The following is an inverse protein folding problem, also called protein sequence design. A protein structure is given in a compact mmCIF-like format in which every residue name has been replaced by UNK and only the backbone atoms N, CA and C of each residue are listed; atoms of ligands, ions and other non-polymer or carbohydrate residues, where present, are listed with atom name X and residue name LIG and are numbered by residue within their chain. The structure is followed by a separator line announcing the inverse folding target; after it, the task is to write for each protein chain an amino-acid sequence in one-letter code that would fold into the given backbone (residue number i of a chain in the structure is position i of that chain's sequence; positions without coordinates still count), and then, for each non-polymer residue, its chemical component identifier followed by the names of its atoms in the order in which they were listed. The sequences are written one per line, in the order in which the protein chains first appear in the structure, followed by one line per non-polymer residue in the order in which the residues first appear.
data_IF_485946556850
#
_entry.id   IF_485946556850
#
_cell.length_a   1.000
_cell.length_b   1.000
_cell.length_c   1.000
_cell.angle_alpha   90.00
_cell.angle_beta   90.00
_cell.angle_gamma   90.00
#
_symmetry.space_group_name_H-M   'P 1'
#
loop_
_entity.id
_entity.type
_entity.pdbx_description
1 polymer ?
#
# COMPACT_ATOMS: atom_id res chain seq x y z
N UNK A 1 57.22 -34.36 20.28
CA UNK A 1 56.61 -34.44 19.69
C UNK A 1 54.89 -33.76 19.99
N UNK A 2 55.01 -32.77 20.60
CA UNK A 2 54.24 -31.74 21.10
C UNK A 2 53.50 -30.62 20.77
N UNK A 3 54.23 -30.03 19.57
CA UNK A 3 53.92 -28.37 19.28
C UNK A 3 53.00 -28.11 18.02
N UNK A 4 52.71 -29.33 17.06
CA UNK A 4 52.21 -29.39 16.08
C UNK A 4 50.50 -29.53 16.07
N UNK A 5 50.98 -30.38 17.46
CA UNK A 5 49.17 -30.61 17.62
C UNK A 5 48.05 -29.36 18.06
N UNK A 6 48.78 -28.52 18.55
CA UNK A 6 47.66 -27.44 18.47
C UNK A 6 47.43 -26.43 17.73
N UNK A 7 48.19 -26.33 16.73
CA UNK A 7 48.06 -25.20 15.39
C UNK A 7 46.79 -25.95 14.69
N UNK A 8 46.65 -27.03 14.83
CA UNK A 8 45.31 -27.19 13.75
C UNK A 8 44.21 -27.64 14.61
N UNK A 9 44.40 -27.54 16.32
CA UNK A 9 43.04 -26.82 17.42
C UNK A 9 42.59 -25.76 16.95
N UNK A 10 43.11 -24.82 16.64
CA UNK A 10 43.20 -23.25 16.68
C UNK A 10 42.12 -22.66 15.19
N UNK A 11 42.45 -23.26 13.93
CA UNK A 11 42.18 -23.07 13.46
C UNK A 11 40.76 -23.73 12.37
N UNK A 12 39.96 -24.59 13.85
CA UNK A 12 38.82 -25.21 13.56
C UNK A 12 37.65 -24.21 13.92
N UNK A 13 38.01 -23.22 14.83
CA UNK A 13 36.84 -22.37 15.82
C UNK A 13 36.68 -21.06 15.40
N UNK A 14 36.82 -20.69 13.56
CA UNK A 14 36.44 -19.71 13.29
C UNK A 14 35.57 -19.80 11.81
N UNK A 15 34.63 -20.55 12.23
CA UNK A 15 33.30 -20.62 10.84
C UNK A 15 32.55 -20.75 12.00
N UNK A 16 32.38 -19.60 12.48
CA UNK A 16 30.86 -19.35 12.90
C UNK A 16 30.00 -19.02 11.67
N UNK A 17 29.29 -20.05 10.41
CA UNK A 17 28.42 -19.65 9.67
C UNK A 17 27.47 -19.47 10.23
N UNK A 18 27.17 -18.04 10.04
CA UNK A 18 26.41 -16.75 10.23
C UNK A 18 25.04 -17.80 9.85
N UNK A 19 24.13 -18.53 10.85
CA UNK A 19 22.94 -19.32 10.36
C UNK A 19 21.97 -18.23 10.11
N UNK A 20 20.95 -18.00 9.34
CA UNK A 20 20.25 -16.89 9.07
C UNK A 20 18.95 -17.26 10.13
N UNK A 21 18.86 -16.45 10.98
CA UNK A 21 17.69 -16.77 12.10
C UNK A 21 16.39 -17.35 11.16
N UNK A 22 15.62 -18.72 11.55
CA UNK A 22 14.65 -18.70 10.91
C UNK A 22 13.29 -17.48 10.56
N UNK A 23 13.16 -17.20 9.54
CA UNK A 23 12.04 -16.39 9.64
C UNK A 23 11.25 -16.02 10.72
N UNK A 24 10.72 -14.60 11.20
CA UNK A 24 9.86 -15.18 12.46
C UNK A 24 8.52 -15.38 11.77
N UNK A 25 8.33 -15.50 11.05
CA UNK A 25 6.78 -15.75 10.97
C UNK A 25 6.54 -17.10 9.61
N UNK A 26 6.70 -18.25 9.71
CA UNK A 26 5.86 -19.60 9.09
C UNK A 26 4.53 -19.11 8.62
N UNK A 27 3.25 -18.14 8.99
CA UNK A 27 2.01 -18.07 8.50
C UNK A 27 1.94 -16.84 7.42
N UNK A 28 2.82 -16.72 6.59
CA UNK A 28 2.36 -16.27 5.14
C UNK A 28 2.09 -16.65 4.32
N UNK A 29 0.48 -17.02 4.35
CA UNK A 29 -0.11 -17.71 3.30
C UNK A 29 0.12 -16.41 1.89
N UNK A 30 1.22 -16.36 1.44
CA UNK A 30 1.03 -15.64 0.10
C UNK A 30 0.31 -16.14 -1.04
N UNK A 31 -1.03 -15.75 -1.19
CA UNK A 31 -1.58 -15.66 -2.94
C UNK A 31 -0.75 -14.27 -3.59
N UNK A 32 -0.13 -14.52 -4.59
CA UNK A 32 0.27 -13.32 -5.65
C UNK A 32 0.71 -11.86 -5.30
N UNK A 33 1.46 -11.71 -4.00
CA UNK A 33 1.92 -11.02 -3.66
C UNK A 33 1.57 -9.81 -2.49
N UNK A 34 0.01 -10.15 -2.00
CA UNK A 34 -0.65 -9.91 -1.42
C UNK A 34 -0.88 -9.28 0.12
N UNK A 35 0.00 -8.78 1.08
CA UNK A 35 -0.12 -8.98 2.94
C UNK A 35 -1.48 -9.19 2.93
N UNK A 36 -2.10 -10.48 3.19
CA UNK A 36 -3.45 -10.35 4.23
C UNK A 36 -3.36 -9.85 5.16
N UNK A 37 -3.81 -8.55 5.65
CA UNK A 37 -3.96 -7.85 6.78
C UNK A 37 -4.49 -8.77 7.98
N UNK A 38 -3.38 -9.57 9.55
CA UNK A 38 -4.00 -10.22 9.96
C UNK A 38 -4.81 -9.17 11.35
N UNK A 39 -5.42 -9.53 12.01
CA UNK A 39 -6.07 -8.77 13.49
C UNK A 39 -4.82 -8.17 13.91
N UNK A 40 -3.58 -8.49 13.91
CA UNK A 40 -2.37 -7.83 14.38
C UNK A 40 -2.39 -6.05 14.11
N UNK A 41 -2.13 -6.71 12.19
CA UNK A 41 -1.99 -5.64 11.55
C UNK A 41 -2.42 -4.64 11.68
N UNK A 42 -4.25 -4.74 12.22
CA UNK A 42 -5.01 -3.44 12.66
C UNK A 42 -4.62 -2.95 14.26
N UNK A 43 -3.77 -3.37 14.88
CA UNK A 43 -3.53 -2.58 16.24
C UNK A 43 -2.81 -1.94 16.71
N UNK A 44 -1.39 -1.81 15.22
CA UNK A 44 -0.84 -0.58 14.52
C UNK A 44 -1.05 0.68 13.94
N UNK A 45 -0.38 1.20 13.59
CA UNK A 45 0.02 2.40 12.49
C UNK A 45 -1.17 1.74 11.08
N UNK A 46 -2.04 2.22 10.27
CA UNK A 46 -2.57 1.78 9.62
C UNK A 46 -2.65 3.07 8.53
N UNK A 47 -1.70 2.53 7.56
CA UNK A 47 -1.41 3.74 6.64
C UNK A 47 -0.22 3.70 5.52
N UNK A 48 -1.14 3.66 4.44
CA UNK A 48 -0.36 4.16 3.23
C UNK A 48 0.18 5.52 2.09
N UNK A 49 0.94 5.40 1.40
CA UNK A 49 1.70 6.20 1.06
C UNK A 49 1.93 5.64 -0.91
N UNK A 50 0.94 6.35 -1.89
CA UNK A 50 1.48 5.69 -3.02
C UNK A 50 2.17 6.90 -4.15
N UNK A 51 2.84 7.22 -5.27
CA UNK A 51 3.32 8.00 -6.07
C UNK A 51 3.89 7.01 -7.36
N UNK A 52 4.47 7.94 -8.58
CA UNK A 52 4.46 7.52 -9.41
C UNK A 52 3.32 7.45 -10.29
N UNK A 53 2.43 7.80 -11.34
CA UNK A 53 1.15 8.07 -11.12
C UNK A 53 0.98 7.42 -13.31
N UNK A 54 0.40 6.36 -12.95
CA UNK A 54 0.23 5.64 -14.75
C UNK A 54 -0.85 5.44 -14.64
N UNK A 55 -2.36 5.45 -16.00
CA UNK A 55 -3.37 4.84 -16.18
C UNK A 55 -3.89 3.63 -16.71
N UNK A 56 -4.41 2.93 -15.63
CA UNK A 56 -4.87 1.72 -15.89
C UNK A 56 -6.40 1.29 -15.93
N UNK A 57 -7.37 1.05 -17.38
CA UNK A 57 -8.63 0.92 -17.38
C UNK A 57 -9.22 2.25 -16.47
N UNK A 58 -8.54 3.46 -16.63
CA UNK A 58 -9.64 4.62 -15.94
C UNK A 58 -9.00 4.67 -14.63
N UNK A 59 -8.42 3.86 -14.59
CA UNK A 59 -7.56 4.04 -12.74
C UNK A 59 -6.52 4.47 -12.76
N UNK A 60 -6.12 5.52 -11.83
CA UNK A 60 -4.54 5.37 -11.48
C UNK A 60 -4.22 4.47 -10.36
N UNK A 61 -3.09 4.25 -11.33
CA UNK A 61 -2.28 3.15 -10.83
C UNK A 61 -0.94 4.09 -10.15
N UNK A 62 -0.35 4.01 -9.00
CA UNK A 62 1.11 4.06 -8.55
C UNK A 62 1.54 3.21 -8.36
N UNK A 63 2.82 3.07 -8.83
CA UNK A 63 3.63 1.78 -8.94
C UNK A 63 4.52 2.16 -7.80
N UNK A 64 5.07 3.08 -7.14
CA UNK A 64 5.77 3.32 -6.10
C UNK A 64 5.07 3.70 -5.01
N UNK A 65 5.55 2.65 -3.60
CA UNK A 65 5.01 2.73 -1.85
C UNK A 65 5.87 3.36 -1.30
N UNK A 66 5.95 4.44 -0.90
CA UNK A 66 6.43 5.19 0.29
C UNK A 66 6.29 4.53 1.65
N UNK A 67 4.76 4.48 2.14
CA UNK A 67 4.56 3.59 3.56
C UNK A 67 3.29 2.94 3.19
N UNK A 68 3.68 1.77 3.27
CA UNK A 68 2.90 0.64 3.93
C UNK A 68 2.93 -0.38 4.78
N UNK A 69 1.81 0.07 5.83
CA UNK A 69 2.03 -0.71 7.17
C UNK A 69 0.18 -1.10 7.07
N UNK A 70 0.19 -2.05 7.55
CA UNK A 70 -1.67 -2.16 7.72
C UNK A 70 -2.21 -1.87 6.79
N UNK A 71 -2.44 -2.14 5.63
CA UNK A 71 -3.15 -1.84 4.58
C UNK A 71 -3.36 -2.42 3.57
N UNK A 72 -4.08 -2.31 2.55
CA UNK A 72 -4.70 -3.19 1.33
C UNK A 72 -4.50 -2.26 0.23
N UNK A 73 -3.55 -1.63 -0.04
CA UNK A 73 -3.24 -0.71 -1.19
C UNK A 73 -2.74 -1.84 -2.06
N UNK A 74 -2.78 -1.91 -3.26
CA UNK A 74 -2.53 -2.65 -4.37
C UNK A 74 -1.93 -1.72 -5.85
N UNK A 75 -0.51 -1.86 -5.80
CA UNK A 75 0.22 -1.36 -6.75
C UNK A 75 -0.11 -1.67 -8.37
N UNK A 76 -0.50 -2.72 -8.55
CA UNK A 76 -0.79 -3.17 -9.81
C UNK A 76 -1.91 -2.81 -10.26
N UNK A 77 -3.09 -2.31 -9.18
CA UNK A 77 -4.70 -2.33 -10.11
C UNK A 77 -4.88 -0.70 -9.50
N UNK A 78 -4.41 -0.08 -8.41
CA UNK A 78 -4.43 1.42 -7.81
C UNK A 78 -5.78 1.32 -6.99
N UNK A 79 -6.15 0.58 -6.28
CA UNK A 79 -6.78 -0.20 -5.25
C UNK A 79 -6.41 -0.26 -3.85
N UNK A 80 -7.11 0.89 -3.10
CA UNK A 80 -6.96 -0.14 -1.50
C UNK A 80 -8.19 -0.85 -1.43
N UNK A 81 -8.02 -1.63 -0.52
CA UNK A 81 -8.69 -2.47 0.19
C UNK A 81 -9.25 -2.00 1.63
N UNK A 82 -10.10 -2.16 2.50
CA UNK A 82 -9.99 -1.54 3.72
C UNK A 82 -10.02 -2.95 4.16
N UNK A 83 -8.51 -3.54 5.50
CA UNK A 83 -8.77 -4.68 5.75
C UNK A 83 -9.05 -4.07 7.28
N UNK A 84 -8.57 -2.77 7.76
CA UNK A 84 -9.19 -2.61 9.14
C UNK A 84 -10.16 -1.70 9.19
N UNK A 85 -11.02 -1.97 9.34
CA UNK A 85 -12.56 -0.63 9.57
C UNK A 85 -12.20 0.29 10.63
N UNK A 86 -12.32 1.26 10.03
CA UNK A 86 -12.67 2.39 10.88
C UNK A 86 -13.03 3.95 10.11
N UNK A 87 -12.57 5.21 10.55
CA UNK A 87 -12.59 6.51 10.39
C UNK A 87 -10.83 6.66 9.73
N UNK A 88 -11.10 6.92 8.06
CA UNK A 88 -9.68 6.77 7.77
C UNK A 88 -9.53 8.58 6.97
N UNK A 89 -8.74 9.06 7.03
CA UNK A 89 -8.19 9.91 6.04
C UNK A 89 -7.59 9.87 4.57
N UNK A 90 -8.36 10.50 3.63
CA UNK A 90 -7.73 9.96 2.26
C UNK A 90 -7.86 10.97 1.36
N UNK A 91 -6.47 11.36 0.96
CA UNK A 91 -5.84 12.48 0.40
C UNK A 91 -5.61 11.55 -0.79
N UNK A 92 -5.40 12.63 -2.07
CA UNK A 92 -4.86 12.37 -3.56
C UNK A 92 -4.43 13.94 -3.85
N UNK A 93 -3.70 13.61 -5.14
CA UNK A 93 -3.13 14.91 -5.71
C UNK A 93 -2.50 14.11 -7.32
N UNK A 94 -3.12 14.65 -8.48
CA UNK A 94 -2.75 14.89 -9.93
C UNK A 94 -2.80 15.93 -10.68
N UNK A 95 -2.01 16.14 -11.37
CA UNK A 95 -1.97 17.47 -12.48
C UNK A 95 -1.12 16.94 -13.76
N UNK A 96 -1.79 17.79 -14.50
CA UNK A 96 -1.59 17.01 -15.88
C UNK A 96 -2.03 18.13 -16.53
N UNK A 97 -2.80 17.23 -17.90
CA UNK A 97 -3.59 17.94 -19.24
C UNK A 97 -4.75 19.07 -18.40
N UNK A 98 -4.90 19.86 -19.08
CA UNK A 98 -5.95 21.19 -18.77
C UNK A 98 -7.54 20.66 -18.39
N UNK A 99 -8.00 19.49 -19.14
CA UNK A 99 -8.78 18.47 -19.03
C UNK A 99 -8.49 17.75 -18.02
N UNK A 100 -7.41 17.48 -17.32
CA UNK A 100 -7.51 16.53 -16.35
C UNK A 100 -8.55 16.29 -15.68
N UNK A 101 -9.13 15.35 -15.14
CA UNK A 101 -10.42 15.56 -13.91
C UNK A 101 -10.08 13.88 -13.31
N UNK A 102 -9.86 14.69 -11.47
CA UNK A 102 -9.78 13.01 -11.08
C UNK A 102 -10.48 12.63 -10.13
N UNK A 103 -10.84 11.63 -9.95
CA UNK A 103 -12.31 11.47 -8.86
C UNK A 103 -12.05 10.11 -7.78
N UNK A 104 -12.28 10.59 -6.62
CA UNK A 104 -12.11 9.21 -5.50
C UNK A 104 -13.48 8.49 -5.89
N UNK A 105 -13.35 7.06 -5.93
CA UNK A 105 -14.62 6.36 -5.86
C UNK A 105 -14.30 5.42 -4.77
N UNK A 106 -15.52 5.04 -3.98
CA UNK A 106 -15.40 3.77 -3.45
C UNK A 106 -16.22 2.99 -4.01
N UNK A 107 -15.83 1.87 -3.85
CA UNK A 107 -16.86 0.54 -4.07
C UNK A 107 -17.17 -0.36 -2.53
N UNK A 108 -18.55 -0.59 -2.28
CA UNK A 108 -18.83 -1.07 -0.94
C UNK A 108 -18.32 -2.27 -0.99
N UNK A 109 -17.91 -3.37 0.48
CA UNK A 109 -18.08 -4.65 0.46
C UNK A 109 -18.94 -5.22 -0.15
N UNK A 110 -19.55 -5.97 -1.04
CA UNK A 110 -20.18 -7.11 -1.98
C UNK A 110 -20.89 -6.53 -2.72
N UNK A 111 -20.38 -5.27 -3.55
CA UNK A 111 -21.26 -4.58 -4.50
C UNK A 111 -20.51 -4.63 -5.29
N UNK A 112 -20.86 -4.58 -6.92
CA UNK A 112 -19.90 -4.21 -7.88
C UNK A 112 -19.86 -2.73 -8.42
N UNK A 113 -21.00 -1.79 -7.99
CA UNK A 113 -21.01 -0.47 -8.14
C UNK A 113 -19.67 0.15 -7.52
N UNK A 114 -19.18 1.16 -8.51
CA UNK A 114 -17.93 2.61 -8.14
C UNK A 114 -18.94 4.18 -7.88
N UNK A 115 -18.74 4.34 -6.64
CA UNK A 115 -19.55 5.29 -6.79
C UNK A 115 -18.97 6.95 -5.66
N UNK A 116 -18.89 8.03 -6.88
CA UNK A 116 -18.40 8.97 -6.59
C UNK A 116 -18.20 9.78 -5.20
N UNK A 117 -17.03 10.05 -4.54
CA UNK A 117 -17.00 10.62 -3.51
C UNK A 117 -16.68 12.08 -3.76
N UNK A 118 -15.57 12.32 -4.00
CA UNK A 118 -14.78 13.67 -4.66
C UNK A 118 -14.09 13.99 -5.90
N UNK A 119 -14.31 15.00 -6.58
CA UNK A 119 -13.79 15.08 -7.74
C UNK A 119 -12.62 16.29 -7.63
N UNK A 120 -11.32 16.40 -8.30
CA UNK A 120 -11.05 17.44 -8.78
C UNK A 120 -11.43 18.31 -9.97
N UNK A 121 -11.33 19.18 -9.84
CA UNK A 121 -11.73 20.36 -11.44
C UNK A 121 -10.39 20.20 -12.54
N UNK A 122 -11.02 20.53 -13.82
CA UNK A 122 -9.83 20.84 -14.88
C UNK A 122 -8.61 20.92 -14.58
N UNK A 123 -7.45 20.36 -15.02
CA UNK A 123 -6.42 21.22 -14.90
C UNK A 123 -5.54 20.05 -13.69
N UNK A 124 -6.38 19.04 -12.93
CA UNK A 124 -5.84 18.26 -11.64
C UNK A 124 -5.96 19.28 -10.32
N UNK A 125 -5.39 18.97 -9.69
CA UNK A 125 -5.28 19.23 -8.40
C UNK A 125 -5.41 18.40 -6.94
N UNK A 126 -5.89 18.82 -5.86
CA UNK A 126 -5.51 17.89 -4.77
C UNK A 126 -7.04 18.01 -4.28
N UNK A 127 -7.25 16.54 -3.41
CA UNK A 127 -8.58 16.82 -2.69
C UNK A 127 -7.81 15.72 -1.19
N UNK A 128 -8.99 16.01 0.25
CA UNK A 128 -8.62 15.41 1.13
C UNK A 128 -10.01 14.86 1.45
N UNK A 129 -10.19 13.83 2.69
CA UNK A 129 -12.02 13.36 2.94
C UNK A 129 -11.64 12.56 3.87
N UNK A 130 -12.59 12.99 4.65
CA UNK A 130 -12.94 11.62 6.13
C UNK A 130 -13.93 10.75 5.71
N UNK A 131 -13.70 9.36 5.50
CA UNK A 131 -14.34 8.15 5.66
C UNK A 131 -14.51 7.14 6.49
N UNK A 132 -15.41 7.02 7.23
CA UNK A 132 -16.05 5.60 7.74
C UNK A 132 -15.91 4.70 6.94
N UNK A 133 -15.30 3.49 6.67
CA UNK A 133 -14.91 2.33 5.98
C UNK A 133 -14.95 1.06 6.71
N UNK A 134 -15.98 0.07 6.18
CA UNK A 134 -15.75 -1.16 6.39
C UNK A 134 -14.78 -2.07 5.79
N UNK A 135 -14.38 -3.13 6.43
CA UNK A 135 -14.05 -3.88 6.27
C UNK A 135 -14.52 -4.99 4.70
N UNK A 136 -13.23 -4.92 3.80
CA UNK A 136 -13.93 -5.85 2.36
C UNK A 136 -14.04 -4.09 1.35
N UNK A 137 -14.52 -3.08 1.90
CA UNK A 137 -14.73 -1.22 0.93
C UNK A 137 -13.56 -1.42 -0.10
N UNK A 138 -13.75 -0.86 -1.05
CA UNK A 138 -12.34 -0.37 -1.96
C UNK A 138 -12.27 0.76 -2.40
N UNK A 139 -11.57 1.58 -2.13
CA UNK A 139 -11.30 3.21 -2.94
C UNK A 139 -10.12 3.10 -3.90
N UNK A 140 -10.18 4.13 -4.90
CA UNK A 140 -9.67 3.88 -6.14
C UNK A 140 -9.52 5.59 -6.34
N UNK A 141 -8.61 5.97 -7.54
CA UNK A 141 -8.83 7.51 -7.83
C UNK A 141 -9.11 7.06 -9.54
N UNK A 142 -9.85 7.35 -10.28
CA UNK A 142 -10.26 7.97 -12.00
C UNK A 142 -10.15 8.36 -12.36
N UNK A 143 -9.39 8.63 -13.24
CA UNK A 143 -8.99 9.07 -14.43
C UNK A 143 -10.57 9.87 -15.25
N UNK A 144 -11.37 10.43 -15.02
CA UNK A 144 -12.41 10.30 -16.03
C UNK A 144 -12.45 11.69 -17.63
N UNK A 145 -11.15 12.12 -17.00
CA UNK A 145 -10.39 12.78 -18.72
C UNK A 145 -9.44 13.43 -18.29
N UNK A 146 -8.99 13.73 -19.30
CA UNK A 146 -7.29 13.99 -19.26
C UNK A 146 -6.70 12.87 -19.53
N UNK A 147 -5.19 13.62 -19.12
CA UNK A 147 -3.84 12.89 -18.81
C UNK A 147 -2.77 13.50 -17.32
N UNK A 148 -3.13 12.36 -16.69
CA UNK A 148 -2.17 12.71 -15.74
C UNK A 148 -0.45 12.48 -16.62
N UNK A 149 0.39 14.06 -16.63
CA UNK A 149 1.65 14.14 -16.78
C UNK A 149 2.98 15.03 -16.07
N UNK A 150 2.56 15.41 -14.25
CA UNK A 150 2.71 15.62 -13.59
C UNK A 150 2.99 14.57 -12.50
N UNK A 151 3.37 14.84 -11.58
CA UNK A 151 3.33 13.78 -10.37
C UNK A 151 2.06 13.54 -9.78
N UNK A 152 1.69 11.96 -9.48
CA UNK A 152 0.13 12.14 -8.80
C UNK A 152 0.50 11.18 -7.32
N UNK A 153 -0.59 11.25 -6.22
CA UNK A 153 -0.19 10.78 -5.10
C UNK A 153 -1.18 10.15 -4.86
N UNK A 154 -1.53 9.33 -4.43
CA UNK A 154 -2.79 8.43 -3.35
C UNK A 154 -2.27 8.08 -1.86
N UNK A 155 -2.70 8.88 -0.57
CA UNK A 155 -2.70 8.65 0.48
C UNK A 155 -3.94 8.24 1.55
N UNK A 156 -3.95 7.34 2.22
CA UNK A 156 -5.07 7.30 3.04
C UNK A 156 -4.18 6.40 4.54
N UNK A 157 -4.61 6.94 5.51
CA UNK A 157 -4.16 6.63 6.88
C UNK A 157 -4.94 6.58 7.89
N UNK A 158 -5.58 5.38 8.79
CA UNK A 158 -6.55 5.61 9.78
C UNK A 158 -6.23 6.39 11.08
N UNK A 159 -7.54 7.21 11.14
CA UNK A 159 -7.41 8.39 12.11
C UNK A 159 -7.79 7.39 13.70
N UNK A 160 -9.47 6.86 13.12
CA UNK A 160 -9.61 6.04 14.44
C UNK A 160 -9.84 4.37 14.15
N UNK A 161 -9.68 3.91 15.07
CA UNK A 161 -10.28 2.24 15.32
C UNK A 161 -11.78 2.71 15.71
N UNK A 162 -11.91 1.88 14.41
CA UNK A 162 -13.88 1.27 15.19
C UNK A 162 -13.51 0.19 16.49
#
# INVERSE_FOLDING_TARGET
MVVWAVLILAAAMLTDAAIPDPPENPGITTIGSKKLGTAADCAGVVAFSATQGSVNEAKLVLSETLVDKGVGYAAQTGIFTTHCPGLYQFSFAGYGSTDLRLTLKRKLNKSESWRSIVSIGPGGGSNLVLLDVDAGDQLAIFVESGKVTDGATFTGHRVYKR
#
